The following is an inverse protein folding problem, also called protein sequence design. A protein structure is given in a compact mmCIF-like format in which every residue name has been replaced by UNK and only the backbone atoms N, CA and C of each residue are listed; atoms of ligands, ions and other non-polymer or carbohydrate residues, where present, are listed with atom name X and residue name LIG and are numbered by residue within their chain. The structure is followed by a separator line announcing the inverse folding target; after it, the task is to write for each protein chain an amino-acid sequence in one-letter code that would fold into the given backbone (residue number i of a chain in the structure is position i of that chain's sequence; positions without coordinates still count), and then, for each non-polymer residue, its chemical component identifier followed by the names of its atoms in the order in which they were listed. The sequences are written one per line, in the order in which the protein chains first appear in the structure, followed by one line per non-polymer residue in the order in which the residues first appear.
data_IF_755463937100
#
_entry.id   IF_755463937100
#
_cell.length_a   1.000
_cell.length_b   1.000
_cell.length_c   1.000
_cell.angle_alpha   90.00
_cell.angle_beta   90.00
_cell.angle_gamma   90.00
#
_symmetry.space_group_name_H-M   'P 1'
#
loop_
_entity.id
_entity.type
_entity.pdbx_description
1 polymer ?
#
# COMPACT_ATOMS: atom_id res chain seq x y z
N UNK A 1 26.56 13.27 7.54
CA UNK A 1 25.62 12.40 7.89
C UNK A 1 25.37 11.47 7.30
N UNK A 2 26.04 10.13 7.90
CA UNK A 2 26.07 8.84 7.10
C UNK A 2 24.59 8.51 7.70
N UNK A 3 24.64 7.39 6.51
CA UNK A 3 22.69 6.58 6.23
C UNK A 3 22.60 5.95 7.45
N UNK A 4 23.35 5.23 8.17
CA UNK A 4 23.23 4.53 9.23
C UNK A 4 23.03 5.32 10.64
N UNK A 5 23.13 6.39 10.67
CA UNK A 5 22.68 7.63 12.08
C UNK A 5 21.31 8.30 11.79
N UNK A 6 20.37 7.61 10.26
CA UNK A 6 18.95 8.14 9.81
C UNK A 6 18.19 6.93 10.53
N UNK A 7 17.34 7.38 11.33
CA UNK A 7 16.14 6.27 11.80
C UNK A 7 15.59 5.64 10.88
N UNK A 8 15.40 4.29 10.95
CA UNK A 8 15.09 3.37 9.93
C UNK A 8 15.87 2.56 9.13
N UNK A 9 17.15 3.39 8.97
CA UNK A 9 18.10 2.71 7.72
C UNK A 9 19.34 2.27 9.19
N UNK A 10 19.03 0.85 8.85
CA UNK A 10 19.81 -0.32 9.17
C UNK A 10 21.38 -0.95 7.88
N UNK A 11 22.42 -1.52 8.81
CA UNK A 11 23.26 -2.18 7.81
C UNK A 11 23.00 -2.32 6.06
N UNK A 12 21.95 -3.09 6.35
CA UNK A 12 21.11 -3.75 5.10
C UNK A 12 20.70 -2.63 4.08
N UNK A 13 20.03 -1.97 4.70
CA UNK A 13 19.19 -0.69 3.71
C UNK A 13 20.31 0.12 3.51
N UNK A 14 21.21 0.35 4.48
CA UNK A 14 21.79 1.48 3.57
C UNK A 14 23.21 0.91 2.71
N UNK A 15 23.22 -0.68 2.96
CA UNK A 15 24.12 -1.70 1.66
C UNK A 15 22.97 -1.67 0.45
N UNK A 16 21.84 -1.39 -0.14
CA UNK A 16 21.58 -1.34 -0.88
C UNK A 16 21.13 0.13 -1.30
N UNK A 17 21.29 1.45 -0.69
CA UNK A 17 20.74 2.76 -1.30
C UNK A 17 22.30 2.69 -1.66
N UNK A 18 23.80 2.47 -1.35
CA UNK A 18 25.26 2.75 -2.12
C UNK A 18 24.75 1.68 -3.31
N UNK A 19 24.46 1.22 -3.56
CA UNK A 19 23.86 0.15 -4.95
C UNK A 19 23.50 1.23 -5.63
N UNK A 20 22.45 2.14 -5.51
CA UNK A 20 21.90 3.49 -6.01
C UNK A 20 23.16 4.78 -6.44
N UNK A 21 24.08 4.61 -5.40
CA UNK A 21 25.04 5.64 -5.64
C UNK A 21 24.59 6.34 -4.38
N UNK A 22 24.15 6.34 -3.31
CA UNK A 22 23.48 7.31 -2.44
C UNK A 22 24.30 6.60 -1.04
N UNK A 23 25.14 7.53 -0.65
CA UNK A 23 25.52 7.35 0.30
C UNK A 23 25.68 8.21 1.74
N UNK A 24 25.59 9.19 1.35
CA UNK A 24 25.22 10.63 2.42
C UNK A 24 23.59 11.16 2.44
N UNK A 25 23.11 11.68 3.56
CA UNK A 25 21.70 12.03 3.69
C UNK A 25 21.11 12.92 2.20
N UNK A 26 21.99 13.79 2.27
CA UNK A 26 22.21 14.80 1.19
C UNK A 26 21.77 14.28 -0.31
N UNK A 27 22.37 12.78 -0.48
CA UNK A 27 22.09 12.45 -1.77
C UNK A 27 20.81 11.32 -1.84
N UNK A 28 20.32 11.22 -0.63
CA UNK A 28 19.06 10.84 -0.57
C UNK A 28 17.66 11.96 -1.12
N UNK A 29 18.07 12.90 -0.23
CA UNK A 29 17.16 13.87 -0.33
C UNK A 29 17.15 14.24 -1.66
N UNK A 30 17.87 14.56 -3.03
CA UNK A 30 17.80 14.59 -4.17
C UNK A 30 17.74 13.32 -4.63
N UNK A 31 17.59 12.17 -4.53
CA UNK A 31 16.84 10.95 -5.42
C UNK A 31 15.02 11.29 -4.76
N UNK A 32 14.89 12.17 -5.64
CA UNK A 32 13.01 12.17 -5.73
C UNK A 32 12.95 10.94 -6.25
N UNK A 33 11.59 10.52 -6.03
CA UNK A 33 10.63 9.38 -7.17
C UNK A 33 10.38 9.93 -8.28
N UNK A 34 10.36 9.52 -8.81
CA UNK A 34 9.72 9.17 -10.71
C UNK A 34 8.46 9.88 -10.77
N UNK A 35 7.37 9.04 -9.40
CA UNK A 35 6.45 8.92 -9.67
C UNK A 35 5.79 8.71 -8.03
N UNK A 36 4.78 9.29 -7.88
CA UNK A 36 3.85 9.60 -6.49
C UNK A 36 2.66 8.71 -6.27
N UNK A 37 2.60 7.77 -5.91
CA UNK A 37 1.68 6.97 -5.49
C UNK A 37 0.66 7.62 -4.75
N UNK A 38 -0.17 9.03 -5.17
CA UNK A 38 -0.97 9.74 -4.25
C UNK A 38 -2.50 9.10 -3.66
N UNK A 39 -2.81 9.00 -2.86
CA UNK A 39 -3.57 8.18 -1.65
C UNK A 39 -4.69 9.63 -1.69
N UNK A 40 -5.11 9.51 -2.58
CA UNK A 40 -6.77 10.75 -2.06
C UNK A 40 -7.26 10.34 -1.23
N UNK A 41 -8.43 11.51 -1.28
CA UNK A 41 -9.20 11.17 -0.34
C UNK A 41 -10.15 9.98 -0.47
N UNK A 42 -10.61 9.24 0.83
CA UNK A 42 -11.14 8.02 0.99
C UNK A 42 -12.72 8.24 -0.03
N UNK A 43 -12.83 7.58 -0.69
CA UNK A 43 -14.64 7.00 -1.84
C UNK A 43 -14.84 6.17 -0.76
N UNK A 44 -16.55 6.57 -1.00
CA UNK A 44 -17.27 5.33 -0.39
C UNK A 44 -17.08 3.85 -1.32
N UNK A 45 -17.42 2.86 -1.16
CA UNK A 45 -17.95 2.01 -2.02
C UNK A 45 -18.35 1.85 -3.59
N UNK A 46 -19.79 2.23 -2.86
CA UNK A 46 -20.64 3.01 -3.93
C UNK A 46 -20.07 3.95 -5.33
N UNK A 47 -18.96 4.79 -5.14
CA UNK A 47 -18.41 5.91 -5.85
C UNK A 47 -17.00 5.17 -6.01
N UNK A 48 -16.65 3.79 -6.13
CA UNK A 48 -15.83 3.53 -6.91
C UNK A 48 -15.79 3.24 -8.82
N UNK A 49 -15.12 3.86 -9.25
CA UNK A 49 -15.37 4.37 -10.75
C UNK A 49 -15.43 2.32 -10.83
N UNK A 50 -16.06 1.58 -12.03
CA UNK A 50 -16.02 0.43 -12.46
C UNK A 50 -15.01 0.25 -13.68
N UNK A 51 -15.16 0.87 -14.31
CA UNK A 51 -13.88 1.42 -15.06
C UNK A 51 -12.79 2.47 -14.48
N UNK A 52 -12.16 2.29 -13.24
CA UNK A 52 -10.83 2.84 -12.53
C UNK A 52 -9.84 2.54 -13.56
N UNK A 53 -9.17 3.31 -14.42
CA UNK A 53 -7.58 2.95 -15.30
C UNK A 53 -6.53 3.40 -14.45
N UNK A 54 -6.80 4.03 -13.02
CA UNK A 54 -6.33 4.37 -12.05
C UNK A 54 -5.96 3.28 -11.02
N UNK A 55 -4.53 3.08 -10.74
CA UNK A 55 -4.50 2.03 -10.61
C UNK A 55 -4.16 1.67 -8.46
N UNK A 56 -4.50 2.83 -7.91
CA UNK A 56 -4.88 3.09 -6.56
C UNK A 56 -6.33 4.12 -6.24
N UNK A 57 -7.08 3.47 -5.02
CA UNK A 57 -8.09 3.87 -4.36
C UNK A 57 -7.94 3.75 -3.22
N UNK A 58 -8.29 5.07 -2.39
CA UNK A 58 -8.74 4.61 -1.11
C UNK A 58 -9.86 4.87 -0.94
N UNK A 59 -10.17 3.64 0.35
CA UNK A 59 -11.66 3.50 1.03
C UNK A 59 -11.55 3.44 1.81
N UNK A 60 -12.44 3.85 2.53
CA UNK A 60 -12.94 4.05 3.92
C UNK A 60 -14.06 2.56 4.23
N UNK A 61 -13.75 1.82 4.92
CA UNK A 61 -14.28 0.44 4.93
C UNK A 61 -14.20 -0.33 6.50
N UNK A 62 -15.27 -0.84 7.12
CA UNK A 62 -14.80 -1.70 8.03
C UNK A 62 -14.95 -3.46 7.23
N UNK A 63 -14.01 -4.04 7.78
CA UNK A 63 -14.02 -5.64 7.91
C UNK A 63 -14.92 -6.13 8.38
N UNK A 64 -16.02 -6.77 7.48
CA UNK A 64 -17.01 -7.35 7.93
C UNK A 64 -17.23 -8.74 8.16
N UNK A 65 -15.85 -9.76 7.67
CA UNK A 65 -15.86 -10.55 7.66
C UNK A 65 -14.30 -11.34 8.17
N UNK A 66 -14.31 -11.85 8.44
CA UNK A 66 -12.28 -12.66 8.50
C UNK A 66 -11.87 -13.08 7.43
N UNK A 67 -10.43 -12.70 6.89
CA UNK A 67 -10.09 -12.93 5.72
C UNK A 67 -9.88 -14.33 5.05
N UNK A 68 -10.77 -14.52 4.06
CA UNK A 68 -9.87 -16.07 4.28
C UNK A 68 -9.08 -15.75 2.91
N UNK A 69 -8.47 -16.51 3.32
CA UNK A 69 -7.13 -16.97 2.69
C UNK A 69 -6.99 -18.48 1.66
N UNK A 70 -7.40 -18.64 0.60
CA UNK A 70 -7.71 -19.71 -0.45
C UNK A 70 -6.28 -19.90 -1.19
N UNK A 71 -5.43 -20.85 -0.67
CA UNK A 71 -4.74 -21.65 -1.84
C UNK A 71 -5.16 -21.95 -2.97
N UNK A 72 -4.33 -21.79 -4.11
CA UNK A 72 -5.02 -22.24 -5.57
C UNK A 72 -3.67 -22.39 -6.44
N UNK A 73 -2.99 -24.11 -6.03
CA UNK A 73 -1.73 -24.07 -6.84
C UNK A 73 -1.12 -23.97 -6.33
N UNK A 74 -0.36 -22.92 -6.82
CA UNK A 74 1.01 -21.69 -6.01
C UNK A 74 0.24 -20.39 -5.96
N UNK A 75 -0.63 -20.53 -6.05
CA UNK A 75 -0.78 -18.80 -5.65
C UNK A 75 -1.95 -18.61 -4.12
N UNK A 76 -1.39 -18.09 -3.39
CA UNK A 76 -1.77 -17.51 -2.29
C UNK A 76 -3.37 -16.43 -2.62
N UNK A 77 -3.88 -16.53 -2.36
CA UNK A 77 -5.61 -15.30 -2.79
C UNK A 77 -5.86 -14.91 -1.62
N UNK A 78 -5.54 -13.84 -0.73
CA UNK A 78 -6.24 -13.58 0.33
C UNK A 78 -7.67 -12.72 -0.02
N UNK A 79 -8.70 -13.74 0.23
CA UNK A 79 -9.90 -12.16 0.25
C UNK A 79 -10.85 -11.58 1.66
N UNK A 80 -10.69 -10.78 1.12
CA UNK A 80 -11.40 -9.92 2.01
C UNK A 80 -12.80 -9.31 1.89
N UNK A 81 -13.98 -9.05 3.09
CA UNK A 81 -15.27 -8.35 2.63
C UNK A 81 -15.38 -7.35 3.11
N UNK A 82 -15.12 -6.00 3.11
CA UNK A 82 -15.50 -5.04 3.20
C UNK A 82 -16.92 -4.53 3.00
N UNK A 83 -16.99 -3.76 4.07
CA UNK A 83 -18.15 -3.31 4.32
C UNK A 83 -18.36 -2.02 5.21
N UNK A 84 -18.60 -0.48 3.71
CA UNK A 84 -18.89 0.88 4.00
C UNK A 84 -20.27 0.77 4.95
N UNK A 85 -19.98 2.18 5.63
CA UNK A 85 -20.84 3.01 6.44
C UNK A 85 -22.66 3.03 5.95
N UNK A 86 -22.50 2.79 4.72
CA UNK A 86 -23.55 2.71 3.68
C UNK A 86 -23.77 1.13 3.51
N UNK A 87 -23.62 0.46 4.41
CA UNK A 87 -23.82 -1.00 4.32
C UNK A 87 -23.51 -1.73 2.34
N UNK A 88 -23.40 -1.38 2.26
CA UNK A 88 -22.61 -1.55 1.00
C UNK A 88 -21.36 -2.62 1.17
N UNK A 89 -21.24 -3.87 0.61
CA UNK A 89 -20.30 -4.80 0.96
C UNK A 89 -19.41 -5.13 -0.27
N UNK A 90 -18.43 -4.95 -0.47
CA UNK A 90 -17.08 -5.20 -1.53
C UNK A 90 -16.36 -6.65 -1.26
N UNK A 91 -16.85 -7.42 -2.50
CA UNK A 91 -16.16 -8.50 -2.25
C UNK A 91 -15.21 -8.69 -2.87
N UNK A 92 -14.09 -8.34 -2.85
CA UNK A 92 -12.43 -8.08 -3.94
C UNK A 92 -11.96 -9.22 -3.54
N UNK A 93 -10.96 -9.76 -4.99
CA UNK A 93 -10.50 -10.50 -5.25
C UNK A 93 -8.90 -10.21 -5.42
N UNK A 94 -8.18 -10.51 -4.82
CA UNK A 94 -6.78 -10.60 -5.65
C UNK A 94 -6.36 -8.56 -5.87
N UNK A 95 -6.42 -7.95 -5.18
CA UNK A 95 -5.92 -6.76 -5.53
C UNK A 95 -5.20 -6.71 -4.20
N UNK A 96 -4.24 -5.79 -3.93
CA UNK A 96 -2.76 -5.60 -3.50
C UNK A 96 -3.36 -4.42 -2.75
N UNK A 97 -4.23 -4.79 -1.35
CA UNK A 97 -4.73 -3.95 -0.52
C UNK A 97 -3.90 -3.76 0.91
N UNK A 98 -3.49 -2.22 0.74
CA UNK A 98 -2.41 -1.88 2.20
C UNK A 98 -3.60 -1.33 2.95
N UNK A 99 -4.04 -2.48 3.73
CA UNK A 99 -4.81 -2.35 4.77
C UNK A 99 -4.50 -1.13 5.79
N UNK A 100 -4.77 0.02 6.15
CA UNK A 100 -4.63 1.07 6.86
C UNK A 100 -5.57 0.91 8.31
N UNK A 101 -4.80 0.34 9.45
CA UNK A 101 -5.64 0.95 10.81
C UNK A 101 -5.39 2.34 11.47
N UNK A 102 -6.41 3.09 11.06
CA UNK A 102 -6.77 4.48 11.13
C UNK A 102 -6.70 4.16 12.70
N UNK A 103 -6.48 4.48 13.62
CA UNK A 103 -6.45 4.50 15.08
C UNK A 103 -6.42 6.03 15.63
#
# INVERSE_FOLDING_TARGET
MKLTDLKGIGDKTARLLNKLSVYTAEDLVRLYPRSYDICGKPVLVSEIPEHTGDSLIAVDAVVARTPALKRVRNLQILTVTLRDEKADCLRQRGLICRIFSVH
#
